data_IF_329688044422
#
_entry.id   IF_329688044422
#
_cell.length_a   1.000
_cell.length_b   1.000
_cell.length_c   1.000
_cell.angle_alpha   90.00
_cell.angle_beta   90.00
_cell.angle_gamma   90.00
#
_symmetry.space_group_name_H-M   'P 1'
#
loop_
_entity.id
_entity.type
_entity.pdbx_description
1 polymer ?
#
# COMPACT_ATOMS: atom_id res chain seq x y z
N UNK A 1 -0.44 -24.00 -14.13
CA UNK A 1 -1.79 -23.64 -14.21
C UNK A 1 -1.63 -21.91 -13.64
N UNK A 2 -2.38 -21.46 -14.78
CA UNK A 2 -2.81 -20.06 -14.67
C UNK A 2 -3.95 -19.75 -13.65
N UNK A 3 -3.93 -18.72 -12.67
CA UNK A 3 -5.12 -17.91 -12.14
C UNK A 3 -6.05 -17.74 -12.92
N UNK A 4 -7.33 -17.86 -12.65
CA UNK A 4 -8.76 -17.57 -13.54
C UNK A 4 -9.39 -16.99 -12.55
N UNK A 5 -9.84 -16.11 -12.09
CA UNK A 5 -11.22 -15.77 -11.33
C UNK A 5 -12.71 -16.44 -11.25
N UNK A 6 -13.24 -16.78 -10.66
CA UNK A 6 -14.02 -17.81 -10.41
C UNK A 6 -15.26 -16.39 -10.61
N UNK A 7 -16.22 -16.28 -11.53
CA UNK A 7 -17.24 -14.86 -11.25
C UNK A 7 -18.46 -15.74 -10.33
N UNK A 8 -18.93 -16.69 -10.02
CA UNK A 8 -20.01 -17.50 -9.25
C UNK A 8 -19.05 -17.21 -8.08
N UNK A 9 -17.31 -17.20 -7.48
CA UNK A 9 -17.42 -16.68 -6.32
C UNK A 9 -17.35 -14.95 -5.56
N UNK A 10 -17.00 -14.48 -7.24
CA UNK A 10 -17.54 -12.95 -6.88
C UNK A 10 -18.27 -12.67 -6.45
N UNK A 11 -19.46 -13.00 -6.99
CA UNK A 11 -21.01 -12.79 -7.21
C UNK A 11 -21.17 -13.43 -5.67
N UNK A 12 -20.81 -14.00 -5.03
CA UNK A 12 -21.49 -14.30 -3.60
C UNK A 12 -20.21 -13.78 -2.93
N UNK A 13 -19.40 -13.29 -2.90
CA UNK A 13 -18.32 -12.60 -1.99
C UNK A 13 -19.09 -10.91 -1.87
N UNK A 14 -19.63 -10.84 -2.99
CA UNK A 14 -20.47 -9.17 -3.12
C UNK A 14 -21.63 -9.02 -2.58
N UNK A 15 -22.07 -10.64 -2.35
CA UNK A 15 -23.56 -10.21 -1.40
C UNK A 15 -23.50 -10.28 0.45
N UNK A 16 -22.02 -10.30 0.40
CA UNK A 16 -21.81 -10.45 1.89
C UNK A 16 -21.01 -8.79 2.41
N UNK A 17 -20.37 -8.62 1.52
CA UNK A 17 -19.24 -7.59 1.47
C UNK A 17 -19.96 -6.27 0.98
N UNK A 18 -19.76 -4.91 1.68
CA UNK A 18 -20.59 -3.65 0.98
C UNK A 18 -19.61 -2.87 1.88
N UNK A 19 -18.70 -2.27 1.58
CA UNK A 19 -17.56 -1.46 2.15
C UNK A 19 -16.67 -1.76 0.64
N UNK A 20 -16.18 -2.80 0.23
CA UNK A 20 -15.28 -2.27 -1.10
C UNK A 20 -16.13 -3.37 -1.63
N UNK A 21 -15.94 -3.95 -3.50
CA UNK A 21 -16.30 -4.86 -4.68
C UNK A 21 -15.35 -5.58 -4.77
N UNK A 22 -15.13 -6.56 -5.13
CA UNK A 22 -14.33 -7.80 -5.82
C UNK A 22 -14.86 -7.56 -7.39
N UNK A 23 -13.94 -7.49 -8.30
CA UNK A 23 -13.91 -7.43 -9.55
C UNK A 23 -13.54 -8.24 -10.50
N UNK A 24 -13.35 -8.56 -11.30
CA UNK A 24 -12.12 -9.56 -12.35
C UNK A 24 -11.28 -8.57 -12.98
N UNK A 25 -10.28 -9.04 -13.00
CA UNK A 25 -8.75 -8.41 -13.46
C UNK A 25 -8.49 -8.94 -14.87
N UNK A 26 -8.71 -9.01 -15.82
CA UNK A 26 -8.15 -10.02 -17.12
C UNK A 26 -6.64 -9.66 -16.71
N UNK A 27 -5.64 -8.41 -16.68
CA UNK A 27 -4.74 -8.63 -16.44
C UNK A 27 -4.01 -9.42 -15.44
N UNK A 28 -4.58 -9.95 -14.51
CA UNK A 28 -4.33 -10.76 -13.80
C UNK A 28 -4.02 -11.95 -13.75
N UNK A 29 -5.10 -12.76 -14.99
CA UNK A 29 -4.90 -14.43 -15.84
C UNK A 29 -4.23 -14.67 -16.40
N UNK A 30 -3.17 -13.78 -16.84
CA UNK A 30 -1.94 -14.03 -17.08
C UNK A 30 -0.92 -14.73 -16.36
N UNK A 31 -1.29 -15.02 -14.77
CA UNK A 31 -0.07 -14.68 -13.92
C UNK A 31 -0.33 -16.36 -14.04
N UNK A 32 0.50 -16.94 -12.62
CA UNK A 32 -0.06 -17.84 -11.87
C UNK A 32 -0.23 -17.56 -10.83
N UNK A 33 -0.99 -19.13 -9.86
CA UNK A 33 -1.09 -18.71 -8.41
C UNK A 33 0.38 -18.08 -7.50
N UNK A 34 1.22 -18.63 -8.35
CA UNK A 34 2.65 -18.13 -7.49
C UNK A 34 3.20 -16.92 -7.93
N UNK A 35 3.18 -16.80 -9.23
CA UNK A 35 3.11 -14.77 -9.60
C UNK A 35 2.84 -14.10 -9.21
N UNK A 36 1.12 -14.57 -8.29
CA UNK A 36 0.33 -13.54 -7.88
C UNK A 36 0.55 -13.40 -6.25
N UNK A 37 1.14 -14.47 -5.72
CA UNK A 37 1.93 -14.52 -4.31
C UNK A 37 3.03 -13.65 -4.95
N UNK A 38 4.11 -13.92 -5.61
CA UNK A 38 4.95 -12.81 -5.70
C UNK A 38 4.80 -11.19 -5.71
N UNK A 39 4.07 -11.06 -6.40
CA UNK A 39 3.07 -9.38 -6.97
C UNK A 39 3.03 -8.82 -5.16
N UNK A 40 2.11 -9.74 -4.80
CA UNK A 40 2.11 -9.95 -3.10
C UNK A 40 2.71 -10.07 -1.88
N UNK A 41 4.02 -9.75 -2.49
CA UNK A 41 5.50 -9.56 -1.06
C UNK A 41 5.60 -11.09 -1.06
N UNK A 42 5.69 -12.04 -1.72
CA UNK A 42 6.47 -13.12 -1.83
C UNK A 42 5.61 -13.96 -0.76
N UNK A 43 6.25 -15.91 -0.44
CA UNK A 43 6.37 -16.40 0.54
C UNK A 43 6.52 -16.00 1.98
N UNK A 44 5.80 -16.14 2.65
CA UNK A 44 6.63 -15.84 4.76
C UNK A 44 8.08 -15.90 4.93
N UNK A 45 8.61 -14.76 5.25
CA UNK A 45 10.11 -15.19 5.25
C UNK A 45 10.53 -15.94 6.07
N UNK A 46 10.94 -16.87 6.14
CA UNK A 46 11.96 -18.11 6.86
C UNK A 46 12.74 -17.50 8.20
N UNK A 47 13.40 -15.73 7.80
CA UNK A 47 13.84 -15.03 9.02
C UNK A 47 12.90 -14.93 9.88
N UNK A 48 13.14 -14.91 10.94
CA UNK A 48 12.24 -14.42 11.92
C UNK A 48 12.85 -12.71 12.21
N UNK A 49 11.88 -12.13 12.36
CA UNK A 49 11.80 -10.71 12.63
C UNK A 49 12.26 -10.11 13.86
N UNK A 50 13.55 -9.73 13.59
CA UNK A 50 13.97 -9.17 15.02
C UNK A 50 13.10 -8.36 15.82
N UNK A 51 12.68 -8.36 17.12
CA UNK A 51 12.36 -7.45 17.83
C UNK A 51 12.59 -5.78 18.17
N UNK A 52 13.35 -5.69 18.02
CA UNK A 52 13.93 -4.04 17.93
C UNK A 52 13.65 -3.49 16.83
N UNK A 53 13.48 -4.76 15.50
CA UNK A 53 12.19 -3.60 14.40
C UNK A 53 10.73 -3.77 14.36
N UNK A 54 10.28 -4.14 15.44
CA UNK A 54 9.26 -3.95 15.98
C UNK A 54 8.75 -2.60 16.49
N UNK A 55 8.19 -1.45 16.09
CA UNK A 55 7.72 -0.67 16.91
C UNK A 55 7.23 -1.17 17.94
N UNK A 56 7.71 -1.28 19.53
CA UNK A 56 6.80 -1.41 20.46
C UNK A 56 6.87 -0.18 21.33
N UNK A 57 7.26 1.13 21.20
CA UNK A 57 7.19 2.24 21.65
C UNK A 57 6.22 3.00 21.56
N UNK A 58 5.51 3.18 23.09
CA UNK A 58 4.47 4.25 23.04
C UNK A 58 4.26 5.27 22.58
N UNK A 59 3.32 5.47 22.02
CA UNK A 59 3.24 7.37 21.08
C UNK A 59 4.12 8.48 22.52
N UNK A 60 5.09 9.32 22.66
CA UNK A 60 5.13 10.52 23.74
C UNK A 60 3.98 10.75 23.92
N UNK A 61 3.97 11.60 25.06
CA UNK A 61 2.95 12.61 25.48
C UNK A 61 2.83 13.59 23.93
N UNK A 62 3.66 14.35 24.12
CA UNK A 62 3.98 15.81 23.01
C UNK A 62 3.29 15.01 21.41
N UNK A 63 3.38 13.89 21.38
CA UNK A 63 2.96 13.21 19.75
C UNK A 63 1.65 12.85 20.34
N UNK A 64 1.09 12.81 21.18
CA UNK A 64 -0.18 12.31 21.51
C UNK A 64 -1.21 14.16 21.36
N UNK A 65 -0.41 15.10 22.00
CA UNK A 65 -0.70 16.16 21.87
C UNK A 65 -1.04 16.96 20.25
N UNK A 66 -0.10 16.38 19.61
CA UNK A 66 0.25 17.23 18.02
C UNK A 66 -0.90 16.37 17.56
N UNK A 67 -0.78 15.10 17.97
CA UNK A 67 -1.88 14.27 16.79
C UNK A 67 -3.52 14.99 17.48
N UNK A 68 -3.66 15.08 18.81
CA UNK A 68 -4.98 15.67 18.67
C UNK A 68 -5.36 17.11 17.75
N UNK A 69 -4.71 17.85 17.12
CA UNK A 69 -4.53 19.03 15.92
C UNK A 69 -4.82 18.98 14.90
N UNK A 70 -4.75 17.06 14.37
CA UNK A 70 -4.83 16.89 13.20
C UNK A 70 -6.16 17.09 12.24
N UNK A 71 -5.95 17.28 10.98
CA UNK A 71 -6.97 17.01 10.56
C UNK A 71 -7.79 15.73 10.43
N UNK A 72 -9.26 16.09 10.61
CA UNK A 72 -10.12 14.39 10.43
C UNK A 72 -10.01 13.60 9.09
N UNK A 73 -9.51 14.59 8.03
CA UNK A 73 -9.41 13.72 6.48
C UNK A 73 -7.94 14.55 5.75
N UNK A 74 -7.19 14.27 5.51
CA UNK A 74 -5.86 14.76 5.01
C UNK A 74 -5.49 13.45 3.94
N UNK A 75 -5.33 13.73 3.13
CA UNK A 75 -4.46 13.41 1.75
C UNK A 75 -3.51 13.98 1.15
N UNK A 76 -2.51 13.33 1.08
CA UNK A 76 -1.02 13.52 0.75
C UNK A 76 -1.08 14.13 -0.82
N UNK A 77 -2.09 13.33 -1.84
CA UNK A 77 -1.98 13.82 -3.31
C UNK A 77 -3.35 15.65 -3.55
N UNK A 78 -3.46 15.61 -2.42
CA UNK A 78 -4.27 17.35 -2.54
C UNK A 78 -3.77 18.13 -1.06
N UNK A 79 -2.78 18.72 -0.57
CA UNK A 79 -1.85 18.63 0.25
C UNK A 79 -2.57 20.25 0.65
N UNK A 80 -2.96 21.04 -0.04
CA UNK A 80 -3.94 21.79 0.09
C UNK A 80 -3.73 23.03 -1.21
N UNK A 81 -4.70 23.95 -1.49
CA UNK A 81 -4.70 25.05 -2.14
C UNK A 81 -3.53 25.59 -2.94
N UNK A 82 -3.19 25.74 -3.56
CA UNK A 82 -1.74 25.98 -4.04
C UNK A 82 -0.72 25.30 -3.88
N UNK A 83 -0.90 24.21 -3.16
CA UNK A 83 0.26 23.10 -3.06
C UNK A 83 0.35 22.33 -3.89
N UNK A 84 1.32 21.91 -4.43
CA UNK A 84 1.72 20.95 -5.67
C UNK A 84 1.49 18.98 -4.84
N UNK A 85 1.62 18.27 -5.21
CA UNK A 85 1.34 16.90 -4.51
C UNK A 85 2.84 16.38 -4.45
N UNK A 86 3.23 16.09 -3.16
CA UNK A 86 4.47 15.39 -2.92
C UNK A 86 4.61 14.30 -3.04
N UNK A 87 2.94 13.84 -3.60
CA UNK A 87 3.18 12.19 -3.73
C UNK A 87 3.40 11.66 -5.74
N UNK A 88 4.02 11.12 -6.27
CA UNK A 88 4.74 10.86 -7.07
C UNK A 88 3.54 9.77 -8.00
N UNK A 89 3.54 10.11 -9.39
CA UNK A 89 2.29 9.03 -10.03
C UNK A 89 2.70 7.55 -9.61
N UNK A 90 1.54 6.97 -9.96
CA UNK A 90 1.63 5.30 -9.32
C UNK A 90 2.74 4.60 -10.89
N UNK A 91 2.84 3.54 -10.17
CA UNK A 91 4.40 3.12 -11.11
C UNK A 91 3.81 1.77 -10.91
N UNK A 92 4.40 0.49 -11.24
CA UNK A 92 4.28 -0.94 -11.77
C UNK A 92 5.46 -1.69 -11.73
N UNK A 93 5.51 -2.29 -10.73
CA UNK A 93 6.76 -3.15 -10.05
C UNK A 93 6.72 -3.95 -10.61
N UNK A 94 5.90 -4.58 -11.93
CA UNK A 94 5.96 -5.98 -12.83
C UNK A 94 6.01 -7.18 -11.89
N UNK A 95 6.98 -8.03 -12.38
CA UNK A 95 6.60 -10.04 -11.66
C UNK A 95 7.95 -9.76 -10.59
N UNK A 96 8.33 -8.77 -10.28
CA UNK A 96 9.76 -9.00 -9.57
C UNK A 96 9.67 -9.34 -7.96
N UNK A 97 8.58 -8.63 -7.79
CA UNK A 97 8.02 -9.04 -5.98
C UNK A 97 8.63 -7.48 -5.24
N UNK A 98 8.74 -6.49 -5.85
CA UNK A 98 9.59 -5.46 -5.46
C UNK A 98 9.24 -4.41 -4.59
N UNK A 99 7.61 -4.40 -4.38
CA UNK A 99 7.10 -3.78 -3.72
C UNK A 99 7.56 -2.93 -2.66
N UNK A 100 8.70 -3.78 -1.89
CA UNK A 100 9.24 -2.99 -0.96
C UNK A 100 10.03 -2.01 -0.80
N UNK A 101 11.02 -2.34 -2.05
CA UNK A 101 11.42 -1.50 -3.18
C UNK A 101 10.54 0.15 -3.55
N UNK A 102 9.51 0.07 -3.68
CA UNK A 102 8.62 0.64 -4.56
C UNK A 102 8.04 1.63 -3.69
N UNK A 103 7.77 0.48 -2.21
CA UNK A 103 7.07 1.38 -0.71
C UNK A 103 8.12 2.26 -0.44
N UNK A 104 9.60 2.15 -0.35
CA UNK A 104 10.28 3.06 0.23
C UNK A 104 11.27 4.19 -0.32
N UNK A 105 10.97 3.91 -2.01
CA UNK A 105 11.56 5.22 -2.85
C UNK A 105 10.17 5.77 -2.67
N UNK A 106 9.01 5.46 -2.59
CA UNK A 106 8.24 6.58 -2.85
C UNK A 106 8.10 7.47 -1.46
N UNK A 107 8.07 6.83 -0.44
CA UNK A 107 7.81 7.32 1.30
C UNK A 107 9.03 8.41 1.07
N UNK A 108 10.19 8.22 0.23
CA UNK A 108 11.80 8.79 0.55
C UNK A 108 11.72 10.16 -0.77
N UNK A 109 11.03 9.63 -1.96
CA UNK A 109 10.71 11.03 -2.68
C UNK A 109 9.50 11.57 -2.29
N UNK A 110 8.29 11.55 -1.47
CA UNK A 110 7.84 12.16 -0.64
C UNK A 110 8.24 13.34 0.01
N UNK A 111 9.42 12.94 1.08
CA UNK A 111 9.90 13.31 1.99
C UNK A 111 10.69 13.99 1.62
N UNK A 112 11.62 14.21 0.48
CA UNK A 112 12.51 14.98 -0.25
C UNK A 112 11.81 15.77 -0.63
N UNK A 113 10.71 15.99 -1.64
CA UNK A 113 9.91 16.78 -1.94
C UNK A 113 9.11 18.27 -0.93
N UNK A 114 8.88 17.65 -0.10
CA UNK A 114 8.65 18.30 1.57
C UNK A 114 9.77 19.08 2.18
N UNK A 115 10.60 18.24 1.92
CA UNK A 115 11.89 18.97 2.30
C UNK A 115 12.50 20.10 1.84
N UNK A 116 11.88 20.27 0.17
CA UNK A 116 12.51 21.30 -0.40
C UNK A 116 12.03 21.76 -1.30
N UNK A 117 10.95 22.24 -0.62
CA UNK A 117 9.53 23.12 -1.20
C UNK A 117 9.10 23.44 -2.30
N UNK A 118 9.27 21.74 -3.16
CA UNK A 118 9.00 21.40 -4.20
C UNK A 118 7.43 21.76 -5.23
#
# INVERSE_FOLDING_TARGET
>A
MLYHADPAYIDELNKVQHSWKAVRYPDLEKFTHRDLIRLAGGFNTIFPRPRELTNQSRPSRELLKAAADLPREFDWRFPGEGQPSPVTPVRNQGPCGSCYAFASTGALEARVRLWSNF
#
